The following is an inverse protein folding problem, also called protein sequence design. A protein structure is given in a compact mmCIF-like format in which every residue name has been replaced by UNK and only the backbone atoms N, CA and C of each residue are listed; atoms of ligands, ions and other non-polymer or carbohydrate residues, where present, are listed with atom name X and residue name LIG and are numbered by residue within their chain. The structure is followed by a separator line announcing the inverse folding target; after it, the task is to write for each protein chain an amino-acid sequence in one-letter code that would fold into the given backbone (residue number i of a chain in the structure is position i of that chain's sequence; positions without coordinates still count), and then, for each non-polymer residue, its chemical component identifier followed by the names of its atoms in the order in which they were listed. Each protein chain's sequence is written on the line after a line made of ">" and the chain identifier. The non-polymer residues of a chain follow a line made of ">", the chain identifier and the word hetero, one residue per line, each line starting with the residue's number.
data_IF_707744786135
#
_entry.id   IF_707744786135
#
_cell.length_a   1.000
_cell.length_b   1.000
_cell.length_c   1.000
_cell.angle_alpha   90.00
_cell.angle_beta   90.00
_cell.angle_gamma   90.00
#
_symmetry.space_group_name_H-M   'P 1'
#
loop_
_entity.id
_entity.type
_entity.pdbx_description
1 polymer ?
#
# COMPACT_ATOMS: atom_id res chain seq x y z
N UNK A 1 -2.01 -20.69 -24.49
CA UNK A 1 -1.79 -19.75 -24.83
C UNK A 1 -3.04 -18.66 -24.23
N UNK A 2 -3.05 -18.64 -22.97
CA UNK A 2 -4.46 -17.16 -22.46
C UNK A 2 -3.59 -15.87 -22.50
N UNK A 3 -4.40 -15.43 -23.66
CA UNK A 3 -4.44 -13.98 -23.37
C UNK A 3 -3.95 -13.04 -23.07
N UNK A 4 -3.03 -12.50 -23.85
CA UNK A 4 -1.73 -11.29 -23.89
C UNK A 4 -3.39 -10.01 -24.34
N UNK A 5 -4.61 -10.04 -24.44
CA UNK A 5 -5.71 -9.66 -24.50
C UNK A 5 -5.81 -8.93 -23.21
N UNK A 6 -6.10 -9.52 -22.24
CA UNK A 6 -6.33 -8.94 -20.57
C UNK A 6 -5.94 -8.30 -19.99
N UNK A 7 -4.37 -7.57 -20.24
CA UNK A 7 -3.30 -7.01 -19.80
C UNK A 7 -3.32 -5.51 -20.29
N UNK A 8 -3.92 -5.48 -21.55
CA UNK A 8 -3.26 -3.84 -22.47
C UNK A 8 -4.50 -3.00 -21.84
N UNK A 9 -5.67 -3.17 -20.65
CA UNK A 9 -6.23 -1.99 -20.12
C UNK A 9 -5.52 -1.36 -19.16
N UNK A 10 -5.17 -1.83 -18.26
CA UNK A 10 -4.19 -1.19 -16.74
C UNK A 10 -3.57 -0.52 -17.20
N UNK A 11 -2.47 -0.92 -17.67
CA UNK A 11 -1.35 0.42 -18.01
C UNK A 11 -1.96 1.95 -19.11
N UNK A 12 -2.35 1.23 -19.95
CA UNK A 12 -3.22 2.23 -20.60
C UNK A 12 -4.26 3.50 -19.96
N UNK A 13 -4.80 2.55 -19.07
CA UNK A 13 -5.73 3.15 -18.07
C UNK A 13 -5.18 4.56 -17.49
N UNK A 14 -3.92 3.60 -16.37
CA UNK A 14 -3.06 3.76 -15.72
C UNK A 14 -2.62 5.23 -16.85
N UNK A 15 -2.24 5.24 -17.98
CA UNK A 15 -1.61 6.64 -18.35
C UNK A 15 -2.20 7.38 -18.55
N UNK A 16 -3.44 7.21 -18.80
CA UNK A 16 -4.28 8.27 -19.11
C UNK A 16 -5.07 9.03 -18.13
N UNK A 17 -4.86 8.20 -17.30
CA UNK A 17 -4.94 8.72 -15.45
C UNK A 17 -3.68 9.59 -15.09
N UNK A 18 -3.03 9.48 -15.65
CA UNK A 18 -1.49 10.38 -15.53
C UNK A 18 -1.64 11.27 -16.52
N UNK A 19 -2.04 11.42 -17.26
CA UNK A 19 -1.79 12.65 -18.49
C UNK A 19 -3.34 13.41 -17.84
N UNK A 20 -4.35 13.01 -17.86
CA UNK A 20 -5.76 13.23 -17.36
C UNK A 20 -5.43 14.20 -15.97
N UNK A 21 -5.16 13.67 -15.07
CA UNK A 21 -4.52 14.28 -14.26
C UNK A 21 -3.44 15.47 -13.81
N UNK A 22 -2.77 15.41 -14.83
CA UNK A 22 -1.45 16.41 -14.68
C UNK A 22 -1.61 17.92 -14.05
N UNK A 23 -0.67 18.16 -13.23
CA UNK A 23 -1.00 19.52 -12.91
C UNK A 23 -0.92 20.59 -13.54
N UNK A 24 -2.09 21.15 -13.72
CA UNK A 24 -2.18 22.67 -14.20
C UNK A 24 -1.91 23.96 -12.86
N UNK A 25 -1.74 24.88 -13.30
CA UNK A 25 -2.25 26.22 -12.45
C UNK A 25 -3.01 26.14 -11.34
N UNK A 26 -4.42 26.10 -12.24
CA UNK A 26 -5.48 26.39 -11.75
C UNK A 26 -5.93 25.38 -10.44
N UNK A 27 -5.23 23.80 -11.11
CA UNK A 27 -5.09 22.43 -10.25
C UNK A 27 -4.40 23.03 -8.77
N UNK A 28 -3.53 23.93 -8.97
CA UNK A 28 -2.32 23.77 -8.15
C UNK A 28 -3.14 24.89 -7.05
N UNK A 29 -3.64 26.07 -7.41
CA UNK A 29 -3.87 27.00 -6.22
C UNK A 29 -5.38 26.30 -5.99
N UNK A 30 -6.24 25.33 -6.84
CA UNK A 30 -7.02 24.83 -5.76
C UNK A 30 -6.54 23.95 -4.82
N UNK A 31 -5.32 23.52 -5.03
CA UNK A 31 -4.69 22.34 -3.93
C UNK A 31 -4.25 23.19 -2.74
N UNK A 32 -3.65 24.24 -3.21
CA UNK A 32 -3.07 25.28 -1.74
C UNK A 32 -3.82 25.40 -1.26
N UNK A 33 -5.49 25.85 -1.68
CA UNK A 33 -6.43 26.28 -0.73
C UNK A 33 -7.25 25.40 0.20
N UNK A 34 -7.19 24.05 -0.83
CA UNK A 34 -7.60 23.00 0.17
C UNK A 34 -6.94 22.38 1.42
N UNK A 35 -5.13 22.94 1.37
CA UNK A 35 -4.61 22.97 2.10
C UNK A 35 -4.73 23.85 3.28
N UNK A 36 -4.80 24.76 3.07
CA UNK A 36 -5.37 25.56 4.55
C UNK A 36 -4.47 27.41 3.21
N UNK A 37 -4.09 27.55 2.75
CA UNK A 37 -3.60 28.68 2.08
C UNK A 37 -4.30 29.66 1.40
N UNK A 38 -4.78 30.67 2.30
CA UNK A 38 -5.75 31.76 1.91
C UNK A 38 -5.44 32.43 0.53
N UNK A 39 -6.09 32.70 -0.56
CA UNK A 39 -5.90 33.41 -1.52
C UNK A 39 -4.31 32.97 -2.55
N UNK A 40 -3.91 31.93 -2.73
CA UNK A 40 -2.85 31.37 -3.39
C UNK A 40 -2.17 32.07 -4.57
N UNK A 41 -0.87 33.14 -4.28
CA UNK A 41 -0.08 33.90 -4.93
C UNK A 41 0.30 32.74 -6.58
N UNK A 42 0.70 34.17 -7.57
CA UNK A 42 0.56 33.26 -8.71
C UNK A 42 1.94 32.73 -8.67
N UNK A 43 3.33 33.20 -7.81
CA UNK A 43 4.53 32.41 -7.20
C UNK A 43 4.32 30.88 -6.32
N UNK A 44 3.27 31.06 -5.53
CA UNK A 44 3.01 29.70 -4.68
C UNK A 44 2.08 28.76 -5.61
N UNK A 45 1.49 29.55 -6.79
CA UNK A 45 0.70 28.52 -7.27
C UNK A 45 1.55 27.90 -8.49
N UNK A 46 2.58 28.15 -8.97
CA UNK A 46 3.81 28.03 -9.81
C UNK A 46 5.05 27.01 -9.04
N UNK A 47 5.39 27.50 -7.98
CA UNK A 47 6.37 26.56 -7.00
C UNK A 47 5.43 25.16 -6.42
N UNK A 48 4.25 24.98 -6.33
CA UNK A 48 3.29 23.79 -6.49
C UNK A 48 2.94 23.19 -7.44
N UNK A 49 2.57 24.17 -8.74
CA UNK A 49 2.50 23.42 -10.14
C UNK A 49 3.82 22.84 -10.35
N UNK A 50 5.22 23.18 -10.19
CA UNK A 50 6.43 22.27 -10.51
C UNK A 50 6.88 20.87 -9.21
N UNK A 51 6.12 21.43 -7.61
CA UNK A 51 6.36 20.20 -6.90
C UNK A 51 5.66 19.32 -7.39
N UNK A 52 4.01 19.72 -7.62
CA UNK A 52 3.40 18.25 -8.02
C UNK A 52 3.59 17.64 -9.43
N UNK A 53 4.04 18.47 -10.72
CA UNK A 53 4.55 17.87 -11.77
C UNK A 53 6.14 17.29 -12.01
N UNK A 54 7.10 17.46 -10.71
CA UNK A 54 8.18 16.70 -10.44
C UNK A 54 7.33 15.01 -9.63
N UNK A 55 6.46 15.51 -8.80
CA UNK A 55 6.01 13.83 -7.81
C UNK A 55 5.59 12.90 -9.14
N UNK A 56 4.22 13.34 -9.90
CA UNK A 56 3.71 12.57 -10.92
C UNK A 56 4.32 12.46 -11.63
N UNK A 57 5.48 12.98 -12.48
CA UNK A 57 7.21 12.31 -13.44
C UNK A 57 7.64 11.44 -12.73
N UNK A 58 8.08 10.97 -11.67
CA UNK A 58 8.01 10.46 -10.24
C UNK A 58 7.62 9.06 -10.47
N UNK A 59 6.20 9.30 -10.19
CA UNK A 59 5.41 7.98 -10.26
C UNK A 59 5.04 7.47 -10.99
N UNK A 60 4.93 8.02 -12.66
CA UNK A 60 4.77 7.59 -13.75
C UNK A 60 6.12 6.40 -13.80
N UNK A 61 7.56 7.02 -13.62
CA UNK A 61 8.78 6.78 -13.52
C UNK A 61 8.79 5.38 -12.96
N UNK A 62 8.43 5.71 -11.40
CA UNK A 62 8.50 4.33 -10.91
C UNK A 62 7.15 3.16 -11.39
N UNK A 63 6.22 3.79 -11.63
CA UNK A 63 4.94 2.49 -11.70
C UNK A 63 5.22 1.65 -13.23
N UNK A 64 5.85 2.73 -14.43
CA UNK A 64 5.72 2.29 -15.14
C UNK A 64 7.14 1.34 -16.12
N UNK A 65 8.50 1.80 -15.25
CA UNK A 65 9.45 1.51 -15.32
C UNK A 65 10.45 0.50 -14.55
N UNK A 66 10.01 1.02 -13.24
CA UNK A 66 10.96 0.34 -12.49
C UNK A 66 9.78 -0.42 -11.87
N UNK A 67 8.69 -0.50 -11.30
CA UNK A 67 7.61 -1.56 -11.33
C UNK A 67 8.14 -2.62 -12.41
N UNK A 68 7.72 -2.89 -13.28
CA UNK A 68 8.28 -3.89 -14.07
C UNK A 68 9.39 -4.51 -14.02
N UNK A 69 10.39 -3.68 -14.33
CA UNK A 69 11.97 -4.26 -13.86
C UNK A 69 11.92 -5.26 -12.70
N UNK A 70 11.89 -4.19 -11.33
CA UNK A 70 11.44 -5.59 -10.38
C UNK A 70 10.82 -6.87 -10.44
N UNK A 71 9.63 -6.50 -10.95
CA UNK A 71 8.98 -7.91 -11.08
C UNK A 71 9.58 -9.14 -12.02
N UNK A 72 10.87 -8.57 -12.93
CA UNK A 72 10.97 -9.64 -13.78
C UNK A 72 12.35 -10.27 -12.96
N UNK A 73 12.67 -9.50 -11.48
CA UNK A 73 13.75 -10.08 -10.64
C UNK A 73 13.09 -10.80 -9.44
N UNK A 74 12.07 -10.46 -9.53
CA UNK A 74 11.28 -11.32 -8.11
C UNK A 74 9.96 -12.09 -8.77
N UNK A 75 10.03 -13.00 -9.78
CA UNK A 75 9.28 -13.82 -10.34
C UNK A 75 8.40 -14.57 -9.33
N UNK A 76 9.14 -14.84 -8.08
CA UNK A 76 7.50 -15.81 -7.17
C UNK A 76 6.29 -15.27 -6.94
N UNK A 77 6.13 -13.94 -6.75
CA UNK A 77 5.07 -13.05 -6.44
C UNK A 77 4.16 -13.22 -6.99
N UNK A 78 2.18 -13.46 -6.76
CA UNK A 78 1.48 -14.06 -7.51
C UNK A 78 1.26 -12.45 -8.74
N UNK A 79 1.31 -12.41 -9.88
CA UNK A 79 0.96 -11.55 -10.66
C UNK A 79 0.31 -9.93 -10.24
N UNK A 80 -1.27 -10.24 -9.61
CA UNK A 80 -2.16 -8.89 -8.64
C UNK A 80 -1.12 -8.71 -7.42
N UNK A 81 -0.38 -9.67 -6.45
CA UNK A 81 0.11 -9.04 -5.71
C UNK A 81 1.11 -8.43 -6.08
N UNK A 82 2.30 -8.48 -7.06
CA UNK A 82 3.46 -7.84 -7.95
C UNK A 82 3.23 -6.41 -7.99
N UNK A 83 1.75 -6.22 -8.52
CA UNK A 83 1.14 -5.03 -9.30
C UNK A 83 1.19 -4.03 -8.20
N UNK A 84 0.59 -4.72 -6.72
CA UNK A 84 0.55 -3.62 -5.75
C UNK A 84 1.41 -3.30 -5.18
N UNK A 85 2.45 -4.71 -5.10
CA UNK A 85 3.74 -4.54 -3.82
C UNK A 85 4.68 -3.09 -4.84
N UNK A 86 4.48 -3.23 -6.10
CA UNK A 86 5.51 -2.51 -7.12
C UNK A 86 4.97 -1.24 -6.83
N UNK A 87 3.68 -0.88 -7.19
CA UNK A 87 3.04 0.65 -7.12
C UNK A 87 3.38 1.18 -6.05
N UNK A 88 3.63 0.53 -5.12
CA UNK A 88 2.77 0.88 -3.07
C UNK A 88 4.95 1.12 -3.39
N UNK A 89 5.51 0.51 -3.66
CA UNK A 89 7.13 0.70 -3.70
C UNK A 89 7.84 1.88 -4.29
N UNK A 90 6.73 1.90 -5.62
CA UNK A 90 6.95 2.96 -6.52
C UNK A 90 6.90 4.43 -6.15
N UNK A 91 5.72 4.24 -5.10
CA UNK A 91 4.93 5.99 -4.85
C UNK A 91 6.26 6.05 -3.51
N UNK A 92 6.59 4.87 -2.59
CA UNK A 92 6.97 5.49 -1.71
C UNK A 92 8.43 5.79 -2.26
N UNK A 93 8.94 5.36 -3.21
CA UNK A 93 10.69 5.33 -3.89
C UNK A 93 10.35 6.89 -4.53
N UNK A 94 8.62 7.51 -5.18
CA UNK A 94 8.84 8.84 -5.65
C UNK A 94 8.71 10.24 -4.45
N UNK A 95 8.18 9.55 -3.27
CA UNK A 95 8.09 10.33 -2.58
C UNK A 95 9.88 10.64 -1.72
N UNK A 96 10.58 9.56 -1.59
CA UNK A 96 11.92 9.88 -1.12
C UNK A 96 12.53 10.54 -1.76
N UNK A 97 13.02 10.35 -3.60
CA UNK A 97 13.30 10.65 -4.16
C UNK A 97 13.17 12.48 -4.63
N UNK A 98 11.82 12.71 -4.24
CA UNK A 98 11.19 13.84 -4.19
C UNK A 98 11.85 14.73 -2.90
N UNK A 99 11.67 13.83 -2.01
CA UNK A 99 11.83 15.09 -0.71
C UNK A 99 13.31 15.33 -0.86
N UNK A 100 14.21 14.18 -1.05
CA UNK A 100 15.60 14.44 -1.05
C UNK A 100 16.34 14.97 -1.78
N UNK A 101 15.87 15.75 -2.68
CA UNK A 101 16.11 16.63 -4.12
C UNK A 101 16.73 18.26 -3.29
N UNK A 102 17.68 18.39 -3.81
CA UNK A 102 17.99 19.62 -3.12
C UNK A 102 17.40 20.77 -3.97
N UNK A 103 16.78 21.59 -3.32
CA UNK A 103 16.15 22.86 -3.88
C UNK A 103 17.27 23.86 -4.13
N UNK A 104 17.76 24.05 -5.15
CA UNK A 104 18.13 24.74 -5.85
C UNK A 104 17.55 26.53 -5.59
N UNK A 105 18.10 27.59 -5.19
CA UNK A 105 17.78 28.96 -5.03
C UNK A 105 16.52 29.18 -4.23
N UNK A 106 16.31 28.80 -3.56
CA UNK A 106 15.42 29.23 -2.31
C UNK A 106 16.06 29.97 -0.93
N UNK A 107 15.70 31.07 -1.01
CA UNK A 107 15.88 32.03 0.56
C UNK A 107 15.68 31.50 1.76
N UNK A 108 16.36 30.71 2.50
CA UNK A 108 16.09 29.89 3.64
C UNK A 108 15.60 31.14 4.79
N UNK A 109 14.50 30.91 5.08
CA UNK A 109 13.98 31.65 6.30
C UNK A 109 13.87 30.85 7.23
N UNK A 110 14.67 31.37 8.26
CA UNK A 110 14.55 30.41 10.09
C UNK A 110 12.97 30.86 10.55
N UNK A 111 12.46 29.71 10.51
CA UNK A 111 10.52 29.72 11.02
C UNK A 111 11.18 29.04 12.87
N UNK A 112 11.06 29.97 13.80
CA UNK A 112 11.55 29.56 15.10
C UNK A 112 10.47 29.02 15.82
N UNK A 113 8.93 28.78 15.15
CA UNK A 113 8.01 27.35 15.62
C UNK A 113 8.69 26.15 15.65
N UNK A 114 8.59 25.39 16.37
CA UNK A 114 9.07 23.99 16.18
C UNK A 114 7.49 23.19 15.85
N UNK A 115 7.98 22.16 14.84
CA UNK A 115 6.60 21.09 14.65
C UNK A 115 6.88 20.04 14.58
N UNK A 116 5.73 19.64 14.85
CA UNK A 116 5.76 18.22 15.55
C UNK A 116 5.26 17.53 14.25
N UNK A 117 5.17 16.01 14.15
CA UNK A 117 4.85 14.50 13.25
C UNK A 117 2.97 15.41 13.15
N UNK A 118 2.45 15.40 14.37
CA UNK A 118 1.37 16.12 14.31
C UNK A 118 0.13 16.91 14.00
N UNK A 119 0.99 17.55 13.40
CA UNK A 119 1.07 19.28 12.87
C UNK A 119 0.84 18.67 11.34
N UNK A 120 1.70 17.60 11.04
CA UNK A 120 1.57 17.12 9.97
C UNK A 120 0.34 15.81 9.29
N UNK A 121 0.51 15.16 10.19
CA UNK A 121 -1.03 13.95 10.12
C UNK A 121 -1.69 13.93 11.39
N UNK A 122 -2.52 13.88 11.06
CA UNK A 122 -3.69 13.25 12.32
C UNK A 122 -3.38 12.02 13.26
N UNK A 123 -3.35 11.62 14.11
CA UNK A 123 -3.03 10.65 15.20
C UNK A 123 -4.03 10.04 14.58
N UNK A 124 -5.25 9.26 14.44
CA UNK A 124 -5.88 8.64 13.84
C UNK A 124 -5.73 7.84 12.26
N UNK A 125 -4.84 8.23 11.68
CA UNK A 125 -4.35 7.83 10.41
C UNK A 125 -2.71 7.01 11.03
N UNK A 126 -2.06 7.66 12.33
CA UNK A 126 -0.81 6.95 12.59
C UNK A 126 -1.58 5.72 13.10
N UNK A 127 -2.73 5.89 13.94
CA UNK A 127 -2.98 4.69 14.69
C UNK A 127 -3.83 3.55 13.48
N UNK A 128 -4.30 3.97 12.95
CA UNK A 128 -4.90 2.76 11.53
C UNK A 128 -3.70 2.39 10.78
N UNK A 129 -2.70 2.78 10.90
CA UNK A 129 -1.40 2.64 9.60
C UNK A 129 -1.20 1.42 10.83
N UNK A 130 -0.11 1.94 11.76
CA UNK A 130 0.19 0.67 12.74
C UNK A 130 -0.64 -0.52 13.11
N UNK A 131 -1.93 -0.24 13.14
CA UNK A 131 -3.15 -1.40 13.44
C UNK A 131 -3.06 -2.34 12.18
N UNK A 132 -2.76 -1.72 11.11
CA UNK A 132 -2.58 -3.00 9.61
C UNK A 132 -1.61 -3.56 9.63
N UNK A 133 -0.21 -2.69 10.21
CA UNK A 133 0.91 -3.24 10.30
C UNK A 133 1.26 -4.32 11.15
N UNK A 134 0.32 -4.30 12.71
CA UNK A 134 0.77 -4.85 13.57
C UNK A 134 -0.46 -6.51 13.16
N UNK A 135 -1.15 -5.88 12.56
CA UNK A 135 -2.09 -7.46 12.63
C UNK A 135 -1.68 -7.85 11.13
N UNK A 136 -0.92 -7.69 10.13
CA UNK A 136 -0.58 -8.44 8.96
C UNK A 136 0.73 -9.11 9.53
N UNK A 137 1.74 -8.31 10.57
CA UNK A 137 2.87 -9.27 11.06
C UNK A 137 2.02 -10.25 12.18
N UNK A 138 1.29 -10.32 12.93
CA UNK A 138 0.58 -11.16 13.63
C UNK A 138 0.14 -12.59 13.03
N UNK A 139 -0.30 -12.50 11.73
CA UNK A 139 -0.85 -13.31 10.67
C UNK A 139 0.11 -13.96 10.40
N UNK A 140 1.44 -13.07 9.77
CA UNK A 140 2.84 -13.39 9.37
C UNK A 140 3.25 -14.77 10.37
N UNK A 141 3.38 -14.44 11.49
CA UNK A 141 4.28 -14.66 12.42
C UNK A 141 3.18 -15.82 12.70
N UNK A 142 1.89 -15.69 13.16
CA UNK A 142 1.00 -17.01 13.30
C UNK A 142 1.23 -18.18 12.06
N UNK A 143 1.42 -18.06 10.73
CA UNK A 143 1.89 -18.80 9.71
C UNK A 143 3.18 -19.26 10.07
N UNK A 144 4.16 -19.03 10.07
CA UNK A 144 5.56 -19.65 10.19
C UNK A 144 5.67 -20.26 11.83
N UNK A 145 4.78 -20.10 12.92
CA UNK A 145 4.33 -20.99 14.21
C UNK A 145 3.58 -22.23 13.61
N UNK A 146 2.60 -21.88 12.51
CA UNK A 146 1.61 -23.42 12.35
C UNK A 146 2.66 -23.97 11.62
N UNK A 147 4.26 -23.80 10.67
CA UNK A 147 4.65 -24.48 9.98
C UNK A 147 4.50 -26.02 10.38
N UNK A 148 5.35 -26.62 11.22
CA UNK A 148 4.66 -28.08 11.32
C UNK A 148 3.33 -28.56 11.34
N UNK A 149 2.40 -27.46 11.30
CA UNK A 149 0.78 -27.66 11.42
C UNK A 149 0.72 -28.31 9.74
N UNK A 150 1.02 -27.23 9.44
CA UNK A 150 1.10 -27.35 7.53
C UNK A 150 1.96 -28.42 7.14
N UNK A 151 2.91 -28.87 7.79
CA UNK A 151 3.49 -29.89 7.15
C UNK A 151 2.97 -31.46 7.30
N UNK A 152 2.03 -31.46 8.44
CA UNK A 152 0.97 -32.43 9.06
C UNK A 152 -0.10 -32.49 7.61
N UNK A 153 -0.62 -31.29 7.75
CA UNK A 153 -2.06 -31.43 6.47
C UNK A 153 -1.31 -31.37 5.34
N UNK A 154 -0.01 -31.15 4.59
CA UNK A 154 0.42 -31.77 3.39
C UNK A 154 0.63 -33.05 3.45
N UNK A 155 1.20 -33.36 4.33
CA UNK A 155 1.73 -34.89 4.28
C UNK A 155 -0.08 -35.92 4.43
N UNK A 156 -1.03 -34.99 4.89
CA UNK A 156 -2.44 -35.84 4.62
C UNK A 156 -2.90 -35.46 3.36
N UNK A 157 -2.34 -34.37 2.95
CA UNK A 157 -2.72 -34.50 1.12
C UNK A 157 -2.01 -35.59 0.07
N UNK A 158 -1.01 -36.01 0.81
CA UNK A 158 0.22 -37.06 0.18
C UNK A 158 -0.72 -38.40 -0.05
N UNK A 159 -1.39 -38.49 1.00
CA UNK A 159 -1.92 -39.84 1.79
C UNK A 159 -3.58 -39.69 0.42
N UNK A 160 -4.16 -38.90 0.60
CA UNK A 160 -5.50 -38.54 0.08
C UNK A 160 -5.27 -38.83 -1.42
N UNK A 161 -4.23 -38.27 -2.49
CA UNK A 161 -4.14 -38.30 -3.66
C UNK A 161 -3.67 -39.95 -4.03
N UNK A 162 -2.66 -40.59 -3.16
CA UNK A 162 -2.54 -41.88 -3.03
C UNK A 162 -3.96 -42.54 -2.86
N UNK A 163 -4.19 -42.51 -1.72
CA UNK A 163 -5.78 -43.06 -1.47
C UNK A 163 -7.09 -43.50 -2.12
N UNK A 164 -7.06 -42.11 -3.03
CA UNK A 164 -8.21 -42.02 -3.71
C UNK A 164 -7.85 -42.68 -5.62
N UNK A 165 -6.73 -43.05 -5.52
CA UNK A 165 -6.05 -43.77 -7.03
C UNK A 165 -6.15 -42.70 -7.81
N UNK A 166 -6.20 -41.32 -7.94
CA UNK A 166 -6.54 -39.90 -8.23
C UNK A 166 -5.62 -39.91 -9.28
N UNK A 167 -5.36 -40.66 -10.15
CA UNK A 167 -4.97 -39.60 -11.95
C UNK A 167 -6.38 -39.33 -12.20
N UNK A 168 -6.95 -38.58 -10.96
CA UNK A 168 -8.21 -38.18 -11.82
C UNK A 168 -8.16 -37.25 -13.17
N UNK A 169 -8.32 -38.39 -14.17
CA UNK A 169 -8.69 -38.00 -15.46
C UNK A 169 -9.72 -37.15 -15.70
N UNK A 170 -9.89 -36.60 -16.40
CA UNK A 170 -11.27 -35.52 -16.91
C UNK A 170 -12.45 -36.73 -17.58
N UNK A 171 -13.14 -36.52 -18.08
CA UNK A 171 -14.25 -36.96 -19.18
C UNK A 171 -13.38 -37.28 -20.63
N UNK A 172 -12.44 -36.48 -20.67
CA UNK A 172 -11.64 -36.62 -21.96
C UNK A 172 -10.16 -37.26 -21.78
N UNK A 173 -9.76 -37.79 -20.43
CA UNK A 173 -8.96 -38.38 -20.36
C UNK A 173 -7.49 -37.33 -19.94
N UNK A 174 -7.73 -35.97 -19.78
CA UNK A 174 -6.51 -34.86 -19.17
C UNK A 174 -6.92 -35.14 -17.66
N UNK A 175 -5.46 -35.21 -16.94
CA UNK A 175 -5.13 -35.22 -15.91
C UNK A 175 -5.69 -33.92 -15.10
N UNK A 176 -7.07 -33.69 -14.58
CA UNK A 176 -7.42 -33.02 -13.63
C UNK A 176 -6.43 -32.67 -12.59
N UNK A 177 -5.65 -31.53 -12.86
CA UNK A 177 -4.92 -30.68 -12.13
C UNK A 177 -5.79 -30.00 -10.92
N UNK A 178 -6.01 -30.60 -10.15
CA UNK A 178 -6.06 -30.03 -8.66
C UNK A 178 -5.42 -29.07 -8.65
N UNK A 179 -5.50 -27.95 -8.16
CA UNK A 179 -4.95 -27.02 -7.54
C UNK A 179 -4.10 -27.10 -6.23
N UNK A 180 -2.78 -27.92 -6.36
CA UNK A 180 -2.52 -28.47 -5.24
C UNK A 180 -1.85 -27.78 -4.44
N UNK A 181 -2.39 -27.60 -2.70
CA UNK A 181 -2.00 -26.36 -2.28
C UNK A 181 -0.50 -26.45 -1.51
N UNK A 182 0.32 -27.97 -1.79
CA UNK A 182 1.02 -28.23 -0.77
C UNK A 182 2.44 -26.97 -1.49
N UNK A 183 2.79 -26.93 -2.63
CA UNK A 183 3.80 -25.86 -2.62
C UNK A 183 3.76 -24.47 -2.04
N UNK A 184 2.11 -23.94 -2.02
CA UNK A 184 1.73 -22.93 -1.12
C UNK A 184 2.17 -22.92 0.57
N UNK A 185 1.24 -24.30 0.88
CA UNK A 185 1.56 -24.02 2.34
C UNK A 185 2.97 -24.04 3.16
N UNK A 186 3.67 -25.22 2.09
CA UNK A 186 5.31 -25.14 2.38
C UNK A 186 6.01 -24.28 2.67
N UNK A 187 5.77 -22.96 1.45
CA UNK A 187 6.69 -22.19 1.26
C UNK A 187 6.72 -21.07 2.50
N UNK A 188 7.66 -21.25 3.08
CA UNK A 188 8.25 -20.51 4.20
C UNK A 188 8.63 -18.78 3.70
N UNK A 189 9.02 -18.26 2.44
CA UNK A 189 9.14 -17.54 1.92
C UNK A 189 8.18 -16.26 2.22
N UNK A 190 7.24 -16.17 1.97
CA UNK A 190 6.22 -15.18 1.84
C UNK A 190 5.82 -14.93 3.30
N UNK A 191 5.52 -15.93 4.61
CA UNK A 191 5.60 -14.92 5.89
C UNK A 191 7.07 -13.54 6.05
N UNK A 192 8.05 -14.47 5.81
CA UNK A 192 9.11 -13.49 6.00
C UNK A 192 9.21 -12.28 5.10
N UNK A 193 8.66 -12.25 3.97
CA UNK A 193 8.55 -11.58 3.02
C UNK A 193 7.40 -10.48 3.71
N UNK A 194 6.08 -10.82 4.39
CA UNK A 194 5.46 -10.13 4.74
C UNK A 194 6.12 -8.99 5.58
N UNK A 195 6.52 -9.82 6.52
CA UNK A 195 7.48 -8.95 7.73
C UNK A 195 8.44 -8.16 7.29
N UNK A 196 9.09 -8.49 6.50
CA UNK A 196 10.21 -7.84 5.46
C UNK A 196 9.25 -6.82 5.23
N UNK A 197 8.23 -6.49 4.41
CA UNK A 197 7.55 -5.81 3.74
C UNK A 197 6.94 -4.82 4.85
N UNK A 198 6.20 -5.29 6.10
CA UNK A 198 5.91 -4.26 6.86
C UNK A 198 6.39 -3.74 7.55
N UNK A 199 7.78 -3.89 8.29
CA UNK A 199 9.24 -3.13 8.40
C UNK A 199 9.57 -2.03 7.71
N UNK A 200 9.49 -2.07 6.48
CA UNK A 200 10.39 -1.66 5.34
C UNK A 200 9.40 -0.21 5.29
N UNK A 201 7.72 -0.49 4.80
CA UNK A 201 6.84 -0.02 4.95
C UNK A 201 6.67 1.24 6.28
N UNK A 202 6.49 0.47 7.57
CA UNK A 202 6.52 1.38 8.72
C UNK A 202 7.82 2.59 8.13
N UNK A 203 9.32 1.70 8.41
CA UNK A 203 10.66 2.77 8.74
C UNK A 203 10.01 3.98 7.03
N UNK A 204 9.70 3.26 5.87
CA UNK A 204 9.71 4.29 4.68
C UNK A 204 8.53 5.45 5.19
N UNK A 205 7.93 5.52 5.77
CA UNK A 205 6.40 6.27 5.69
C UNK A 205 6.55 6.68 7.08
N UNK A 206 7.08 6.06 8.54
CA UNK A 206 7.36 6.88 9.18
C UNK A 206 9.35 8.19 9.32
N UNK A 207 10.04 7.58 8.12
CA UNK A 207 11.00 7.85 8.22
C UNK A 207 10.82 9.18 6.97
N UNK A 208 10.26 9.13 5.89
CA UNK A 208 9.26 10.18 5.36
C UNK A 208 8.85 11.11 5.69
N UNK A 209 7.88 10.83 6.95
CA UNK A 209 7.23 11.64 7.66
C UNK A 209 8.32 12.45 8.72
N UNK A 210 9.06 11.72 9.44
CA UNK A 210 10.20 12.93 10.18
C UNK A 210 10.82 13.48 9.22
N UNK A 211 11.53 13.58 8.20
CA UNK A 211 11.88 14.14 6.81
C UNK A 211 11.33 15.10 6.54
N UNK A 212 9.98 15.35 6.30
CA UNK A 212 9.00 16.22 6.19
C UNK A 212 9.22 16.78 7.53
N UNK A 213 8.92 16.76 8.38
CA UNK A 213 9.62 17.62 10.30
C UNK A 213 10.65 17.80 9.28
N UNK A 214 11.55 17.76 9.57
CA UNK A 214 12.80 17.95 10.02
C UNK A 214 13.33 19.53 9.03
N UNK A 215 13.04 18.95 7.54
CA UNK A 215 13.35 19.35 5.94
C UNK A 215 13.48 21.07 6.56
N UNK A 216 14.37 22.33 6.14
CA UNK A 216 14.22 23.30 6.50
C UNK A 216 13.41 23.99 5.44
N UNK A 217 12.54 25.15 5.60
CA UNK A 217 11.26 25.81 4.71
C UNK A 217 12.36 26.20 3.70
N UNK A 218 11.52 26.14 2.53
CA UNK A 218 12.24 26.63 1.24
C UNK A 218 11.17 27.54 0.46
N UNK A 219 11.23 28.62 0.39
CA UNK A 219 10.28 29.19 -0.36
C UNK A 219 9.04 29.79 0.45
N UNK A 220 8.13 30.31 -0.27
CA UNK A 220 6.91 30.65 0.63
C UNK A 220 6.74 29.90 1.64
N UNK A 221 6.79 30.42 3.47
CA UNK A 221 6.32 29.10 4.10
C UNK A 221 5.10 28.64 4.13
N UNK A 222 3.81 29.45 3.84
CA UNK A 222 2.87 29.11 3.62
C UNK A 222 2.23 27.78 2.93
N UNK A 223 3.02 27.86 1.63
CA UNK A 223 2.95 26.87 0.16
C UNK A 223 3.58 26.00 0.72
N UNK A 224 5.11 25.77 1.37
CA UNK A 224 5.40 24.83 1.94
C UNK A 224 5.18 23.82 2.59
N UNK A 225 4.60 24.30 3.78
CA UNK A 225 3.41 23.71 5.17
C UNK A 225 2.53 23.35 4.32
N UNK A 226 1.60 23.66 3.30
CA UNK A 226 0.68 22.68 3.00
C UNK A 226 0.91 21.83 2.34
N UNK A 227 2.28 21.92 1.25
CA UNK A 227 2.57 20.86 0.52
C UNK A 227 2.84 19.71 1.20
N UNK A 228 3.82 20.09 2.51
CA UNK A 228 4.78 18.83 3.80
C UNK A 228 3.02 18.60 4.21
N UNK A 229 2.37 18.69 4.78
CA UNK A 229 0.79 18.55 5.16
C UNK A 229 0.47 17.22 4.13
N UNK A 230 0.11 18.17 2.90
CA UNK A 230 -0.48 17.09 1.59
C UNK A 230 1.01 15.92 1.69
N UNK A 231 2.02 15.94 1.35
CA UNK A 231 2.96 15.07 1.43
C UNK A 231 2.98 13.75 2.17
N UNK A 232 3.02 14.20 3.54
CA UNK A 232 2.81 13.75 4.71
C UNK A 232 1.99 12.83 5.22
N UNK A 233 0.63 13.43 4.66
CA UNK A 233 -0.40 12.54 4.98
C UNK A 233 -1.08 11.16 3.50
N UNK A 234 -0.38 11.73 2.42
CA UNK A 234 -0.31 10.71 1.41
C UNK A 234 0.69 9.75 1.87
N UNK A 235 1.86 10.02 2.55
CA UNK A 235 2.78 8.53 2.65
C UNK A 235 2.42 8.21 3.45
N UNK A 236 1.66 8.59 4.40
CA UNK A 236 1.04 7.62 5.72
C UNK A 236 -0.37 6.84 4.94
N UNK A 237 -1.38 7.31 4.43
CA UNK A 237 -2.08 6.84 3.65
C UNK A 237 -1.58 6.00 2.69
N UNK A 238 -0.66 6.10 1.99
CA UNK A 238 -0.21 5.02 0.90
C UNK A 238 0.49 3.59 1.93
N UNK A 239 1.23 4.11 3.26
CA UNK A 239 1.96 2.92 4.25
C UNK A 239 -0.10 2.05 4.41
N UNK A 240 -1.08 2.65 4.60
CA UNK A 240 -2.09 1.99 5.27
C UNK A 240 -2.48 1.19 4.36
N UNK A 241 -2.52 1.72 2.58
CA UNK A 241 -2.85 0.49 1.84
C UNK A 241 -1.91 -0.51 1.58
N UNK A 242 -0.51 -0.49 1.86
CA UNK A 242 0.44 -1.32 1.90
C UNK A 242 0.35 -2.22 2.78
N UNK A 243 0.63 -1.82 4.17
CA UNK A 243 -0.26 -2.97 5.53
C UNK A 243 -1.64 -3.78 5.27
N UNK A 244 -2.28 -2.74 4.29
CA UNK A 244 -3.75 -3.51 4.25
C UNK A 244 -3.37 -4.73 3.82
N UNK A 245 -2.82 -4.89 2.41
CA UNK A 245 -2.31 -5.54 1.46
C UNK A 245 -1.71 -6.64 1.90
N UNK A 246 -0.50 -6.08 2.87
CA UNK A 246 0.11 -7.72 3.32
C UNK A 246 -0.43 -7.86 4.38
N UNK A 247 -1.52 -7.62 5.18
CA UNK A 247 -2.48 -8.52 5.57
C UNK A 247 -3.07 -9.32 5.29
N UNK A 248 -3.84 -8.61 3.66
CA UNK A 248 -4.77 -9.91 3.27
C UNK A 248 -3.69 -11.04 2.79
N UNK A 249 -2.61 -10.57 2.25
CA UNK A 249 -1.53 -11.76 1.57
C UNK A 249 -0.95 -12.21 2.94
N UNK A 250 -0.97 -12.61 4.30
CA UNK A 250 -0.91 -13.20 5.45
C UNK A 250 -2.57 -13.79 5.58
N UNK A 251 -3.15 -12.99 6.06
CA UNK A 251 -4.59 -13.84 5.67
C UNK A 251 -4.81 -14.87 4.94
N UNK A 252 -4.69 -14.35 4.02
CA UNK A 252 -5.19 -15.21 3.03
C UNK A 252 -4.61 -16.83 2.82
N UNK A 253 -3.27 -16.46 3.54
CA UNK A 253 -2.63 -17.61 3.67
C UNK A 253 -2.75 -18.56 5.10
N UNK A 254 -3.20 -17.46 6.19
CA UNK A 254 -3.61 -18.35 7.37
C UNK A 254 -5.06 -19.00 7.02
N UNK A 255 -5.84 -18.40 5.98
CA UNK A 255 -7.02 -19.84 5.88
C UNK A 255 -6.63 -20.58 5.47
N UNK A 256 -5.47 -20.59 4.26
CA UNK A 256 -5.21 -22.51 3.74
C UNK A 256 -4.67 -23.29 4.91
N UNK A 257 -4.57 -22.49 5.81
CA UNK A 257 -4.27 -23.95 6.83
C UNK A 257 -5.68 -24.28 7.64
N UNK A 258 -6.45 -23.25 7.35
CA UNK A 258 -8.09 -24.08 8.33
C UNK A 258 -8.95 -24.49 7.08
N UNK A 259 -8.07 -24.84 5.98
CA UNK A 259 -9.10 -25.41 4.83
C UNK A 259 -9.79 -26.86 5.67
N UNK A 260 -10.99 -26.64 5.44
CA UNK A 260 -12.18 -27.94 5.94
C UNK A 260 -11.77 -29.33 5.46
N UNK A 261 -11.06 -29.35 3.64
CA UNK A 261 -10.92 -30.54 3.20
C UNK A 261 -9.92 -31.47 4.46
N UNK A 262 -9.04 -30.41 5.19
CA UNK A 262 -7.82 -31.43 5.90
C UNK A 262 -8.18 -30.87 7.60
N UNK A 263 -9.38 -31.37 7.76
CA UNK A 263 -10.03 -31.63 9.29
C UNK A 263 -9.31 -32.08 9.94
N UNK A 264 -8.15 -31.99 10.26
CA UNK A 264 -6.95 -32.54 10.72
C UNK A 264 -7.02 -31.77 12.39
N UNK A 265 -7.74 -32.79 13.52
CA UNK A 265 -7.94 -31.64 14.87
C UNK A 265 -6.98 -30.79 15.45
N UNK A 266 -5.91 -30.66 14.66
CA UNK A 266 -4.91 -29.97 15.55
C UNK A 266 -4.87 -28.34 15.27
N UNK A 267 -5.66 -27.52 14.81
CA UNK A 267 -5.86 -26.17 15.09
C UNK A 267 -6.40 -26.22 16.14
N UNK A 268 -6.36 -25.20 17.36
CA UNK A 268 -6.49 -24.30 17.94
C UNK A 268 -8.22 -24.36 18.31
N UNK A 269 -9.48 -24.41 18.91
CA UNK A 269 -10.83 -24.44 18.24
C UNK A 269 -10.84 -23.13 18.25
N UNK A 270 -10.41 -21.57 18.80
CA UNK A 270 -10.65 -20.56 18.59
C UNK A 270 -10.00 -19.53 17.20
N UNK A 271 -9.54 -20.58 16.71
CA UNK A 271 -9.11 -20.76 15.12
C UNK A 271 -10.00 -21.45 13.78
N UNK A 272 -10.86 -21.98 14.31
CA UNK A 272 -12.07 -22.31 13.19
C UNK A 272 -12.69 -21.13 12.57
N UNK A 273 -13.06 -19.99 13.49
CA UNK A 273 -13.32 -18.71 12.38
C UNK A 273 -12.51 -18.48 11.11
N UNK A 274 -11.37 -19.32 11.18
CA UNK A 274 -10.13 -18.61 9.73
C UNK A 274 -10.83 -19.45 9.22
N UNK A 275 -11.20 -20.51 8.93
CA UNK A 275 -11.99 -21.70 7.81
C UNK A 275 -13.25 -21.18 6.87
N UNK A 276 -14.21 -19.98 7.98
CA UNK A 276 -15.10 -18.89 7.23
C UNK A 276 -14.60 -17.50 6.62
N UNK A 277 -13.05 -17.23 6.95
CA UNK A 277 -12.85 -15.96 6.14
C UNK A 277 -12.77 -16.54 4.55
N UNK A 278 -13.65 -15.97 3.94
CA UNK A 278 -14.04 -15.78 2.35
C UNK A 278 -13.05 -14.82 1.42
N UNK A 279 -12.93 -14.87 0.31
CA UNK A 279 -12.09 -13.88 -0.41
C UNK A 279 -12.92 -12.42 -0.12
N UNK A 280 -14.77 -12.70 -0.21
CA UNK A 280 -14.72 -11.76 -0.34
C UNK A 280 -14.39 -10.38 0.88
N UNK A 281 -14.14 -11.41 2.01
CA UNK A 281 -14.03 -10.74 3.89
C UNK A 281 -12.38 -9.80 3.09
N UNK A 282 -11.73 -10.85 2.73
CA UNK A 282 -10.45 -10.52 1.88
C UNK A 282 -10.83 -8.77 0.83
N UNK A 283 -11.47 -8.92 0.28
CA UNK A 283 -11.67 -7.60 -0.20
C UNK A 283 -12.51 -6.57 0.32
N UNK A 284 -13.16 -6.67 1.51
CA UNK A 284 -13.34 -6.03 2.44
C UNK A 284 -12.34 -5.04 3.12
N UNK A 285 -11.08 -5.86 3.66
CA UNK A 285 -10.01 -5.24 4.21
C UNK A 285 -8.92 -4.24 3.16
N UNK A 286 -9.04 -4.72 1.91
CA UNK A 286 -8.91 -3.70 0.61
C UNK A 286 -9.72 -2.73 0.47
N UNK A 287 -10.71 -2.59 0.60
CA UNK A 287 -11.95 -1.80 0.25
C UNK A 287 -11.82 -0.57 1.73
N UNK A 288 -11.27 -1.01 2.72
CA UNK A 288 -11.38 -0.35 4.24
C UNK A 288 -9.91 -0.04 3.74
N UNK A 289 -8.68 -0.38 3.59
CA UNK A 289 -7.50 0.23 3.63
C UNK A 289 -7.08 1.55 2.51
N UNK A 290 -8.29 1.07 1.60
CA UNK A 290 -8.67 2.01 0.21
C UNK A 290 -9.26 3.32 0.85
N UNK A 291 -10.46 3.34 1.07
CA UNK A 291 -11.01 4.09 1.91
C UNK A 291 -10.24 4.84 2.83
N UNK A 292 -9.42 4.26 4.07
CA UNK A 292 -8.94 4.81 5.09
C UNK A 292 -7.15 5.84 4.16
N UNK A 293 -7.31 5.44 2.98
CA UNK A 293 -6.21 5.72 1.75
C UNK A 293 -6.75 7.38 1.68
N UNK A 294 -7.36 7.10 0.74
CA UNK A 294 -8.56 8.59 0.65
C UNK A 294 -8.70 9.58 1.45
N UNK A 295 -9.31 8.82 2.35
CA UNK A 295 -9.77 9.92 3.69
C UNK A 295 -8.68 10.63 4.10
N UNK A 296 -7.22 9.85 4.14
CA UNK A 296 -5.96 10.51 4.87
C UNK A 296 -5.40 11.17 3.75
N UNK A 297 -5.63 10.75 2.63
CA UNK A 297 -5.11 11.91 1.31
C UNK A 297 -5.76 12.74 0.97
N UNK A 298 -6.94 12.95 1.27
CA UNK A 298 -7.82 14.20 0.86
C UNK A 298 -8.08 15.03 2.00
N UNK A 299 -7.65 16.37 2.00
CA UNK A 299 -7.90 17.69 3.46
C UNK A 299 -9.37 17.18 3.10
N UNK A 300 -9.36 16.91 5.34
CA UNK A 300 -10.85 17.42 5.71
C UNK A 300 -10.75 18.57 5.93
N UNK A 301 -11.79 19.96 4.77
CA UNK A 301 -11.68 20.92 4.83
C UNK A 301 -11.67 21.76 6.90
N UNK A 302 -10.82 23.03 6.66
CA UNK A 302 -10.31 23.05 7.64
C UNK A 302 -11.14 23.75 8.85
N UNK A 303 -11.95 23.03 9.95
CA UNK A 303 -12.56 23.82 10.96
C UNK A 303 -12.84 25.29 11.17
N UNK A 304 -11.48 25.85 10.87
CA UNK A 304 -11.01 27.49 11.04
C UNK A 304 -11.44 28.35 9.95
N UNK A 305 -12.42 27.74 8.71
CA UNK A 305 -12.77 28.02 7.70
C UNK A 305 -14.03 28.19 8.05
N UNK A 306 -14.77 27.23 8.54
CA UNK A 306 -16.11 27.49 9.36
C UNK A 306 -16.32 28.48 10.17
N UNK A 307 -15.26 28.65 11.47
CA UNK A 307 -15.34 29.49 12.49
C UNK A 307 -15.28 31.06 11.69
N UNK A 308 -14.55 31.44 10.95
CA UNK A 308 -14.03 32.40 9.79
C UNK A 308 -15.59 32.59 9.17
N UNK A 309 -16.05 31.98 8.77
CA UNK A 309 -17.89 32.20 8.09
C UNK A 309 -18.60 32.29 8.93
N UNK A 310 -18.88 31.80 10.03
CA UNK A 310 -19.28 32.03 10.88
C UNK A 310 -19.71 33.29 11.94
N UNK A 311 -18.31 33.96 12.01
CA UNK A 311 -17.98 35.66 12.50
C UNK A 311 -18.29 36.54 11.40
N UNK A 312 -18.87 36.27 10.79
CA UNK A 312 -18.46 37.41 9.58
C UNK A 312 -20.08 37.34 8.42
#
# INVERSE_FOLDING_TARGET
>A
MAGLGALLPMPVLIAVLAVVLWPTRRRSRRVLRAWGVVDPTDEQAHSALRYLAVRRALYVLFLFVIGPLVARLLPRLDQYQWAAYALLAALLLGELTATLRPVRGGTRVATLVPRTWRDLVPVWAVVTHALFAVLALSFAVFVLVSHPAAMRVAAAYDWIDYASGRGTVDTNGHPVRFNDPRPDLLDQSLPWLVIAGVLLTVIAVYGLVWLAVVRPVVGDPQADAALRVRSARVMVGIGVMAAAQLLVTALHRATGLADPIVRVSTLPSWLAWLSSVTWSDLMWVLLVGTMCWVVIAIPMRPRALRAVRAAG
#
